data_IF_811111080396
#
_entry.id   IF_811111080396
#
_cell.length_a   1.000
_cell.length_b   1.000
_cell.length_c   1.000
_cell.angle_alpha   90.00
_cell.angle_beta   90.00
_cell.angle_gamma   90.00
#
_symmetry.space_group_name_H-M   'P 1'
#
loop_
_entity.id
_entity.type
_entity.pdbx_description
1 polymer ?
#
# COMPACT_ATOMS: atom_id res chain seq x y z
N UNK A 1 4.71 -13.50 -19.76
CA UNK A 1 5.16 -13.00 -18.98
C UNK A 1 4.14 -13.45 -17.27
N UNK A 2 4.34 -13.67 -16.34
CA UNK A 2 3.74 -14.20 -15.42
C UNK A 2 4.22 -12.94 -14.28
N UNK A 3 3.25 -12.72 -13.38
CA UNK A 3 3.79 -11.84 -12.37
C UNK A 3 3.02 -12.74 -11.09
N UNK A 4 3.83 -13.04 -10.43
CA UNK A 4 3.60 -14.16 -9.02
C UNK A 4 4.09 -13.14 -8.05
N UNK A 5 2.76 -12.74 -7.18
CA UNK A 5 2.67 -12.01 -5.58
C UNK A 5 2.70 -13.40 -4.87
N UNK A 6 4.24 -13.30 -3.71
CA UNK A 6 3.88 -14.33 -2.41
C UNK A 6 4.07 -13.08 -1.48
N UNK A 7 2.96 -13.16 -0.55
CA UNK A 7 2.64 -12.34 0.84
C UNK A 7 3.33 -12.33 1.82
N UNK A 8 4.50 -12.39 2.30
CA UNK A 8 5.06 -12.56 3.57
C UNK A 8 5.47 -11.53 4.19
N UNK A 9 5.85 -12.14 5.80
CA UNK A 9 6.17 -11.31 6.55
C UNK A 9 7.81 -11.51 6.93
N UNK A 10 8.49 -9.59 7.05
CA UNK A 10 9.96 -9.49 7.09
C UNK A 10 11.04 -10.79 7.87
N UNK A 11 10.39 -11.03 8.56
CA UNK A 11 10.62 -12.30 9.54
C UNK A 11 10.55 -13.40 8.88
N UNK A 12 9.63 -13.96 8.13
CA UNK A 12 9.42 -15.26 7.23
C UNK A 12 10.62 -15.61 6.69
N UNK A 13 10.98 -16.87 6.36
CA UNK A 13 12.26 -18.04 5.49
C UNK A 13 12.45 -16.88 4.40
N UNK A 14 11.02 -17.05 3.59
CA UNK A 14 10.78 -16.63 2.25
C UNK A 14 11.35 -15.06 2.05
N UNK A 15 11.40 -14.43 3.21
CA UNK A 15 11.90 -12.98 3.15
C UNK A 15 13.30 -13.07 3.02
N UNK A 16 14.04 -13.25 3.51
CA UNK A 16 15.47 -13.72 3.06
C UNK A 16 16.08 -14.47 2.57
N UNK A 17 15.16 -15.47 1.70
CA UNK A 17 15.56 -16.57 0.94
C UNK A 17 16.47 -15.89 -0.16
N UNK A 18 17.21 -16.61 -0.69
CA UNK A 18 17.72 -16.26 -2.15
C UNK A 18 16.71 -16.26 -3.75
N UNK A 19 16.92 -15.30 -4.36
CA UNK A 19 15.59 -15.11 -5.30
C UNK A 19 15.08 -16.45 -6.10
N UNK A 20 16.64 -17.60 -6.36
CA UNK A 20 16.34 -18.96 -7.03
C UNK A 20 15.16 -19.75 -5.81
N UNK A 21 15.36 -19.68 -4.79
CA UNK A 21 15.08 -20.22 -3.86
C UNK A 21 12.75 -19.71 -3.70
N UNK A 22 12.88 -18.52 -4.15
CA UNK A 22 11.63 -17.87 -4.06
C UNK A 22 11.20 -17.97 -5.68
N UNK A 23 11.62 -18.13 -6.81
CA UNK A 23 11.65 -17.85 -7.81
C UNK A 23 11.00 -19.59 -8.32
N UNK A 24 11.39 -20.41 -7.46
CA UNK A 24 11.10 -22.40 -7.57
C UNK A 24 10.30 -22.70 -6.36
N UNK A 25 9.87 -21.77 -5.66
CA UNK A 25 8.47 -21.76 -4.42
C UNK A 25 6.92 -21.28 -5.83
N UNK A 26 7.47 -20.12 -6.60
CA UNK A 26 6.56 -20.10 -7.39
C UNK A 26 6.08 -21.21 -8.64
N UNK A 27 7.15 -21.12 -9.21
CA UNK A 27 7.32 -22.06 -10.49
C UNK A 27 6.52 -23.41 -10.04
N UNK A 28 7.23 -23.94 -8.79
CA UNK A 28 6.24 -25.25 -8.04
C UNK A 28 4.58 -25.13 -7.90
N UNK A 29 3.94 -24.01 -7.47
CA UNK A 29 2.84 -23.92 -7.22
C UNK A 29 1.96 -23.34 -8.62
N UNK A 30 2.35 -22.63 -9.15
CA UNK A 30 2.19 -22.59 -10.61
C UNK A 30 2.00 -23.77 -11.15
N UNK A 31 2.64 -24.77 -11.13
CA UNK A 31 2.90 -26.00 -11.35
C UNK A 31 1.68 -27.05 -11.43
N UNK A 32 1.23 -27.22 -9.80
CA UNK A 32 0.70 -27.78 -9.03
C UNK A 32 -1.04 -27.11 -9.42
N UNK A 33 -1.10 -25.65 -9.61
CA UNK A 33 -2.19 -25.17 -10.04
C UNK A 33 -2.96 -25.57 -11.85
N UNK A 34 -2.10 -25.92 -12.18
CA UNK A 34 -1.99 -26.52 -13.64
C UNK A 34 -2.94 -25.59 -14.60
N UNK A 35 -1.79 -24.31 -14.64
CA UNK A 35 -1.82 -23.32 -15.48
C UNK A 35 -1.36 -23.12 -16.75
N UNK A 36 -0.78 -24.56 -16.97
CA UNK A 36 -0.32 -24.95 -18.48
C UNK A 36 0.73 -24.15 -18.34
N UNK A 37 1.84 -23.57 -17.34
CA UNK A 37 3.39 -23.60 -17.85
C UNK A 37 3.90 -24.74 -17.81
N UNK A 38 5.13 -24.96 -18.23
CA UNK A 38 5.94 -26.08 -18.35
C UNK A 38 7.64 -25.40 -17.37
N UNK A 39 8.46 -26.45 -17.25
CA UNK A 39 9.56 -25.23 -16.54
C UNK A 39 10.26 -25.09 -17.63
N UNK A 40 10.45 -25.82 -18.90
CA UNK A 40 11.23 -25.78 -19.71
C UNK A 40 10.86 -24.82 -21.06
N UNK A 41 9.36 -23.81 -20.39
CA UNK A 41 8.87 -22.62 -21.25
C UNK A 41 9.52 -21.41 -20.77
N UNK A 42 10.39 -21.68 -19.31
CA UNK A 42 10.55 -20.39 -18.53
C UNK A 42 12.19 -20.07 -18.93
N UNK A 43 11.78 -19.05 -19.84
CA UNK A 43 13.16 -18.32 -20.13
C UNK A 43 13.86 -17.71 -19.54
N UNK A 44 13.08 -16.98 -18.47
CA UNK A 44 14.12 -15.70 -17.15
C UNK A 44 13.03 -16.00 -16.44
N UNK A 45 13.46 -14.82 -14.94
CA UNK A 45 12.90 -14.80 -14.00
C UNK A 45 13.30 -13.78 -13.43
N UNK A 46 12.74 -12.82 -12.56
CA UNK A 46 13.19 -11.55 -11.75
C UNK A 46 12.18 -11.48 -10.27
N UNK A 47 13.05 -11.65 -9.07
CA UNK A 47 12.11 -11.23 -7.70
C UNK A 47 12.65 -10.10 -7.32
N UNK A 48 11.71 -9.55 -6.98
CA UNK A 48 11.63 -7.95 -6.03
C UNK A 48 10.70 -8.68 -4.84
N UNK A 49 11.48 -7.77 -3.75
CA UNK A 49 10.96 -7.71 -2.46
C UNK A 49 10.61 -6.11 -2.27
N UNK A 50 9.21 -6.38 -1.94
CA UNK A 50 8.58 -5.21 -1.85
C UNK A 50 7.97 -4.86 0.31
N UNK A 51 9.33 -4.09 0.80
CA UNK A 51 9.24 -4.53 2.74
C UNK A 51 7.88 -3.43 2.66
N UNK A 52 7.01 -2.56 2.32
CA UNK A 52 5.79 -1.71 2.31
C UNK A 52 4.95 -2.16 1.18
N UNK A 53 3.81 -3.02 0.84
CA UNK A 53 3.34 -3.39 0.04
C UNK A 53 1.99 -2.36 0.38
N UNK A 54 1.49 -3.15 1.49
CA UNK A 54 0.24 -3.18 2.30
C UNK A 54 0.33 -2.05 3.08
N UNK A 55 -0.83 -1.48 3.32
CA UNK A 55 -1.48 -0.90 5.13
C UNK A 55 -2.13 -2.09 5.86
N UNK A 56 -1.34 -2.84 6.72
CA UNK A 56 -1.96 -3.98 7.47
C UNK A 56 -2.86 -3.48 8.89
N UNK A 57 -4.69 -3.59 8.82
CA UNK A 57 -5.17 -2.93 9.46
C UNK A 57 -5.78 -3.85 10.59
N UNK A 58 -5.08 -3.15 11.69
CA UNK A 58 -5.71 -4.28 13.18
C UNK A 58 -6.87 -3.76 13.40
N UNK A 59 -7.97 -4.60 14.12
CA UNK A 59 -9.30 -4.32 14.71
C UNK A 59 -8.98 -3.00 15.06
N UNK A 60 -9.69 -2.27 14.98
CA UNK A 60 -9.79 -0.84 15.22
C UNK A 60 -8.32 -0.07 15.43
N UNK A 61 -7.77 0.37 13.58
CA UNK A 61 -6.15 0.53 13.57
C UNK A 61 -6.87 2.24 13.79
N UNK A 62 -7.92 2.44 13.21
CA UNK A 62 -8.54 3.86 13.38
C UNK A 62 -8.41 4.69 14.64
N UNK A 63 -8.48 3.94 15.74
CA UNK A 63 -8.06 4.31 17.42
C UNK A 63 -6.63 5.12 17.55
N UNK A 64 -5.99 4.19 16.52
CA UNK A 64 -4.49 4.15 16.53
C UNK A 64 -3.86 5.45 15.80
N UNK A 65 -4.18 5.52 14.26
CA UNK A 65 -4.04 6.15 13.30
C UNK A 65 -4.70 7.75 13.19
N UNK A 66 -5.91 8.06 13.76
CA UNK A 66 -6.13 9.45 13.76
C UNK A 66 -5.28 10.15 14.86
N UNK A 67 -4.91 9.52 16.45
CA UNK A 67 -4.17 10.78 17.15
C UNK A 67 -2.96 10.44 16.24
N UNK A 68 -2.04 9.51 15.86
CA UNK A 68 -0.86 10.12 15.05
C UNK A 68 -0.92 10.77 13.50
N UNK A 69 -2.40 10.94 13.41
CA UNK A 69 -2.79 12.09 11.74
C UNK A 69 -2.27 12.85 12.71
N UNK A 70 -3.05 13.55 13.63
CA UNK A 70 -3.16 14.67 14.70
C UNK A 70 -1.88 15.20 15.17
N UNK A 71 -0.94 13.96 15.23
CA UNK A 71 0.55 14.72 15.71
C UNK A 71 1.10 15.03 14.57
N UNK A 72 1.08 14.38 13.41
CA UNK A 72 2.05 14.53 12.24
C UNK A 72 1.35 16.16 11.50
N UNK A 73 0.47 16.04 11.76
CA UNK A 73 -0.72 17.83 11.25
C UNK A 73 -0.28 19.21 12.01
N UNK A 74 0.26 18.67 13.51
CA UNK A 74 0.59 19.88 14.10
C UNK A 74 1.58 20.40 13.64
N UNK A 75 2.25 20.00 12.75
CA UNK A 75 3.62 20.84 11.74
C UNK A 75 2.77 21.62 10.50
N UNK A 76 2.48 23.02 10.58
CA UNK A 76 1.20 23.55 10.44
C UNK A 76 1.63 23.90 7.83
N UNK A 77 2.43 23.13 7.88
CA UNK A 77 2.39 22.76 6.29
C UNK A 77 2.85 21.81 5.87
N UNK A 78 2.93 20.59 6.77
CA UNK A 78 3.12 19.22 6.50
C UNK A 78 1.34 18.68 5.97
N UNK A 79 1.25 18.24 5.10
CA UNK A 79 0.09 17.66 3.79
C UNK A 79 0.72 16.29 3.63
N UNK A 80 0.01 14.90 4.02
CA UNK A 80 0.11 13.78 4.29
C UNK A 80 -1.34 13.05 2.63
N UNK A 81 -0.76 12.07 2.27
CA UNK A 81 -1.28 12.06 1.46
C UNK A 81 -1.34 10.02 0.67
N UNK A 82 -2.01 9.79 -0.22
CA UNK A 82 -1.73 8.36 -0.80
C UNK A 82 -1.90 7.17 0.46
N UNK A 83 -1.30 6.08 -0.48
CA UNK A 83 -1.49 5.03 0.36
C UNK A 83 -1.01 4.87 2.17
N UNK A 84 0.27 5.13 2.45
CA UNK A 84 1.24 5.48 3.56
C UNK A 84 0.80 6.16 4.19
N UNK A 85 0.71 7.41 3.66
CA UNK A 85 0.96 9.29 3.93
C UNK A 85 -0.45 8.84 4.70
N UNK A 86 -1.39 8.73 4.46
CA UNK A 86 -2.86 8.37 5.24
C UNK A 86 -3.19 6.59 5.63
N UNK A 87 -2.53 6.06 5.51
CA UNK A 87 -2.46 4.60 6.12
C UNK A 87 -3.63 3.87 5.30
N UNK A 88 -3.75 4.22 4.05
CA UNK A 88 -5.36 3.45 3.44
C UNK A 88 -5.09 2.72 2.09
N UNK A 89 -5.61 1.72 2.17
CA UNK A 89 -5.47 0.61 0.73
C UNK A 89 -5.58 1.02 -0.20
N UNK A 90 -5.18 2.34 -1.06
CA UNK A 90 -5.88 2.94 -2.41
C UNK A 90 -5.33 2.30 -3.27
N UNK A 91 -6.28 2.07 -4.39
CA UNK A 91 -5.96 2.31 -5.78
C UNK A 91 -4.97 2.88 -6.51
N UNK A 92 -4.48 2.88 -7.47
CA UNK A 92 -3.70 3.88 -8.33
C UNK A 92 -4.56 5.54 -8.71
N UNK A 93 -5.76 5.00 -9.00
CA UNK A 93 -6.63 5.81 -9.31
C UNK A 93 -7.00 6.77 -8.07
N UNK A 94 -7.57 6.49 -6.84
CA UNK A 94 -7.27 6.89 -5.51
C UNK A 94 -6.14 7.56 -5.44
N UNK A 95 -4.72 7.15 -5.47
CA UNK A 95 -3.89 8.36 -5.21
C UNK A 95 -3.97 9.51 -6.26
N UNK A 96 -4.58 9.31 -7.83
CA UNK A 96 -3.88 10.22 -8.35
C UNK A 96 -5.10 11.55 -7.93
N UNK A 97 -6.43 11.02 -7.75
CA UNK A 97 -7.93 11.80 -7.08
C UNK A 97 -6.89 12.96 -5.56
N UNK A 98 -6.57 11.71 -4.81
CA UNK A 98 -5.96 12.19 -3.92
C UNK A 98 -4.74 13.50 -4.24
N UNK A 99 -3.68 13.14 -5.36
CA UNK A 99 -2.87 14.36 -5.83
C UNK A 99 -3.52 15.41 -6.38
N UNK A 100 -4.61 15.10 -7.07
CA UNK A 100 -5.43 16.35 -7.74
C UNK A 100 -6.21 17.40 -6.51
N UNK A 101 -7.19 16.51 -5.70
CA UNK A 101 -7.52 17.24 -4.35
C UNK A 101 -6.42 18.31 -3.48
N UNK A 102 -5.29 17.27 -3.46
CA UNK A 102 -4.01 18.19 -2.33
C UNK A 102 -3.85 19.57 -3.48
N UNK A 103 -3.86 19.05 -4.74
CA UNK A 103 -3.17 20.55 -5.30
C UNK A 103 -4.25 21.71 -5.36
N UNK A 104 -5.50 21.36 -5.73
CA UNK A 104 -6.92 22.55 -5.24
C UNK A 104 -6.87 22.65 -3.79
N UNK A 105 -6.67 22.37 -2.60
CA UNK A 105 -6.71 22.79 -1.11
C UNK A 105 -5.41 23.37 -1.15
N UNK A 106 -4.45 23.62 -1.94
CA UNK A 106 -2.73 23.87 -1.39
C UNK A 106 -3.21 25.38 -2.72
N UNK A 107 -4.47 25.65 -3.23
CA UNK A 107 -4.27 26.58 -4.83
C UNK A 107 -5.55 27.64 -3.81
N UNK A 108 -6.68 26.93 -2.84
CA UNK A 108 -7.50 27.61 -2.27
C UNK A 108 -7.39 28.15 -0.88
N UNK A 109 -6.52 27.19 -0.28
CA UNK A 109 -6.08 27.73 1.05
C UNK A 109 -4.48 27.77 1.32
N UNK A 110 -4.03 27.68 0.55
CA UNK A 110 -2.78 27.75 1.10
C UNK A 110 -2.02 26.38 1.33
N UNK A 111 -0.61 26.07 2.18
CA UNK A 111 -0.45 25.00 2.44
C UNK A 111 -0.93 24.95 4.48
N UNK A 112 -1.91 24.67 4.24
CA UNK A 112 -2.25 24.72 5.85
C UNK A 112 -3.12 23.18 6.32
N UNK A 113 -2.18 22.28 6.98
CA UNK A 113 -2.15 21.05 7.29
C UNK A 113 -3.22 20.52 8.14
N UNK A 114 -3.95 21.53 9.09
CA UNK A 114 -4.81 21.58 9.88
C UNK A 114 -6.45 20.99 9.21
N UNK A 115 -6.78 21.83 8.41
CA UNK A 115 -7.72 22.25 7.08
C UNK A 115 -7.86 20.99 6.55
N UNK A 116 -6.61 20.62 5.96
CA UNK A 116 -6.50 19.08 5.09
C UNK A 116 -6.61 17.85 5.55
N UNK A 117 -6.44 17.72 6.60
CA UNK A 117 -6.43 17.16 8.19
C UNK A 117 -8.18 16.94 7.89
N UNK A 118 -8.80 17.35 8.69
CA UNK A 118 -10.30 17.59 8.45
C UNK A 118 -10.78 16.87 7.48
N UNK A 119 -10.38 17.21 6.25
CA UNK A 119 -10.78 16.85 4.81
C UNK A 119 -10.79 15.21 4.57
N UNK A 120 -9.07 15.09 5.30
CA UNK A 120 -8.83 13.55 4.98
C UNK A 120 -9.85 12.66 6.19
N UNK A 121 -10.33 13.18 7.34
CA UNK A 121 -10.96 12.50 8.16
C UNK A 121 -12.48 12.20 7.61
N UNK A 122 -13.15 13.34 7.06
CA UNK A 122 -13.89 13.38 6.64
C UNK A 122 -14.36 12.29 5.13
N UNK A 123 -12.80 12.25 4.48
CA UNK A 123 -13.08 10.90 3.27
C UNK A 123 -12.73 9.52 3.40
N UNK A 124 -11.95 9.57 5.23
CA UNK A 124 -11.80 7.79 5.83
C UNK A 124 -12.99 7.82 6.43
N UNK A 125 -13.76 8.57 7.05
CA UNK A 125 -14.91 8.07 7.62
C UNK A 125 -15.54 7.71 6.87
N UNK A 126 -16.06 8.02 5.41
CA UNK A 126 -16.81 7.30 4.49
C UNK A 126 -16.24 5.88 3.94
N UNK A 127 -15.29 5.57 4.07
CA UNK A 127 -14.37 4.53 4.03
C UNK A 127 -14.87 3.49 4.69
N UNK A 128 -14.50 3.69 6.08
CA UNK A 128 -15.07 3.17 7.23
C UNK A 128 -16.01 3.04 7.37
N UNK A 129 -17.33 3.24 7.51
CA UNK A 129 -18.78 3.20 7.39
C UNK A 129 -19.29 2.17 6.58
N UNK A 130 -18.46 1.62 5.31
CA UNK A 130 -18.81 1.15 4.07
C UNK A 130 -18.32 -0.37 4.46
N UNK A 131 -17.93 -0.89 5.79
CA UNK A 131 -17.36 -2.20 6.11
C UNK A 131 -18.16 -2.50 7.33
#
# INVERSE_FOLDING_TARGET
MLCIELSCWRDDPIWCAADEDVYRIALNDLLQMGYGVAEDEVEDYYVTAIPTAYPVYELNFEDHLIPVLAGVHSVPNLLTLGRHGLFLNNSMDDNVLLGMKVADHIADNGLVSATWLEQMLAFMNLRFQGK
#
